data_IF_870338761954
#
_entry.id   IF_870338761954
#
_cell.length_a   1.000
_cell.length_b   1.000
_cell.length_c   1.000
_cell.angle_alpha   90.00
_cell.angle_beta   90.00
_cell.angle_gamma   90.00
#
_symmetry.space_group_name_H-M   'P 1'
#
loop_
_entity.id
_entity.type
_entity.pdbx_description
1 polymer ?
#
# COMPACT_ATOMS: atom_id res chain seq x y z
N UNK A 1 -29.03 30.06 10.62
CA UNK A 1 -27.98 29.75 10.25
C UNK A 1 -28.00 29.80 8.80
N UNK A 2 -27.32 31.32 8.79
CA UNK A 2 -27.27 31.14 6.98
C UNK A 2 -26.69 31.00 6.64
N UNK A 3 -26.99 29.88 5.46
CA UNK A 3 -26.07 28.99 4.25
C UNK A 3 -25.63 30.32 3.53
N UNK A 4 -24.17 30.63 3.56
CA UNK A 4 -23.31 31.29 2.77
C UNK A 4 -23.30 30.97 1.29
N UNK A 5 -24.12 31.53 0.41
CA UNK A 5 -23.96 31.24 -1.00
C UNK A 5 -22.91 31.72 -1.43
N UNK A 6 -21.86 30.38 -1.46
CA UNK A 6 -20.47 30.64 -2.12
C UNK A 6 -20.98 31.10 -3.68
N UNK A 7 -20.25 31.61 -4.43
CA UNK A 7 -20.32 32.58 -5.48
C UNK A 7 -19.68 31.67 -6.56
N UNK A 8 -20.53 31.46 -7.66
CA UNK A 8 -20.33 30.36 -8.81
C UNK A 8 -18.55 30.67 -8.92
N UNK A 9 -18.22 31.61 -9.01
CA UNK A 9 -16.90 32.13 -9.35
C UNK A 9 -15.74 31.26 -8.25
N UNK A 10 -16.57 31.24 -6.89
CA UNK A 10 -15.50 31.10 -6.09
C UNK A 10 -15.31 29.33 -5.70
N UNK A 11 -16.44 28.85 -6.22
CA UNK A 11 -16.52 27.24 -6.38
C UNK A 11 -15.96 26.57 -7.66
N UNK A 12 -15.57 27.48 -8.85
CA UNK A 12 -14.79 26.89 -9.70
C UNK A 12 -13.39 27.70 -9.65
N UNK A 13 -12.91 28.19 -8.81
CA UNK A 13 -11.26 28.87 -8.64
C UNK A 13 -11.01 27.93 -7.80
N UNK A 14 -11.87 27.25 -6.71
CA UNK A 14 -11.54 26.15 -5.44
C UNK A 14 -11.53 25.04 -6.02
N UNK A 15 -12.33 24.65 -7.11
CA UNK A 15 -11.98 23.02 -7.77
C UNK A 15 -10.85 23.15 -8.64
N UNK A 16 -10.95 24.21 -9.30
CA UNK A 16 -9.54 24.08 -10.25
C UNK A 16 -8.06 24.54 -9.21
N UNK A 17 -8.09 24.69 -8.42
CA UNK A 17 -7.56 24.84 -6.93
C UNK A 17 -6.79 22.90 -6.72
N UNK A 18 -7.90 22.61 -6.09
CA UNK A 18 -7.88 21.38 -5.58
C UNK A 18 -7.33 20.19 -6.93
N UNK A 19 -7.99 20.55 -8.38
CA UNK A 19 -7.49 19.51 -9.48
C UNK A 19 -6.03 20.03 -9.50
N UNK A 20 -5.51 21.39 -9.49
CA UNK A 20 -4.20 21.65 -9.65
C UNK A 20 -3.14 20.70 -8.81
N UNK A 21 -3.69 20.87 -7.29
CA UNK A 21 -2.89 20.21 -6.17
C UNK A 21 -3.12 18.82 -6.10
N UNK A 22 -3.92 18.03 -7.36
CA UNK A 22 -3.97 16.49 -7.04
C UNK A 22 -2.77 16.43 -8.00
N UNK A 23 -2.96 16.97 -9.02
CA UNK A 23 -1.58 17.16 -10.17
C UNK A 23 -0.17 17.34 -9.64
N UNK A 24 -0.02 18.26 -9.09
CA UNK A 24 1.25 18.47 -8.65
C UNK A 24 1.73 17.71 -7.32
N UNK A 25 0.84 17.01 -6.74
CA UNK A 25 1.39 15.73 -5.80
C UNK A 25 1.25 14.59 -6.52
N UNK A 26 0.65 14.31 -7.40
CA UNK A 26 1.06 12.93 -8.14
C UNK A 26 2.63 13.05 -9.21
N UNK A 27 2.39 14.21 -9.94
CA UNK A 27 3.81 14.01 -10.75
C UNK A 27 4.80 14.82 -9.78
N UNK A 28 5.24 15.45 -8.93
CA UNK A 28 6.08 15.91 -7.91
C UNK A 28 6.99 14.99 -7.46
N UNK A 29 6.06 13.43 -6.82
CA UNK A 29 7.57 11.94 -6.51
C UNK A 29 7.61 11.50 -7.91
N UNK A 30 6.85 11.89 -9.17
CA UNK A 30 7.49 11.06 -10.20
C UNK A 30 8.28 11.31 -11.01
N UNK A 31 8.40 12.83 -10.92
CA UNK A 31 9.57 13.72 -11.41
C UNK A 31 10.54 13.24 -10.78
N UNK A 32 10.56 13.53 -8.97
CA UNK A 32 12.11 12.75 -8.53
C UNK A 32 11.94 11.66 -8.42
N UNK A 33 11.13 10.84 -8.76
CA UNK A 33 11.87 9.39 -9.19
C UNK A 33 12.44 9.32 -10.65
N UNK A 34 11.47 10.08 -11.95
CA UNK A 34 12.32 9.93 -13.08
C UNK A 34 14.02 10.78 -13.23
N UNK A 35 14.03 11.72 -11.94
CA UNK A 35 15.16 12.17 -12.19
C UNK A 35 16.06 11.55 -11.82
N UNK A 36 15.89 10.43 -10.89
CA UNK A 36 16.55 9.59 -10.55
C UNK A 36 16.79 8.34 -11.35
N UNK A 37 16.35 7.88 -12.41
CA UNK A 37 16.09 7.07 -13.31
C UNK A 37 17.16 7.75 -14.16
N UNK A 38 17.11 9.25 -14.85
CA UNK A 38 17.76 9.60 -15.52
C UNK A 38 19.47 9.54 -15.16
N UNK A 39 19.40 9.79 -13.92
CA UNK A 39 20.65 9.92 -13.60
C UNK A 39 21.31 9.09 -13.43
N UNK A 40 20.37 7.47 -13.42
CA UNK A 40 21.22 6.24 -13.46
C UNK A 40 20.73 5.47 -14.86
N UNK A 41 20.64 6.42 -15.72
CA UNK A 41 20.74 6.06 -17.39
C UNK A 41 19.83 4.93 -17.45
N UNK A 42 18.31 4.51 -16.65
CA UNK A 42 17.75 3.77 -17.21
C UNK A 42 16.88 4.24 -18.30
N UNK A 43 16.77 3.04 -19.34
CA UNK A 43 16.21 2.81 -20.25
C UNK A 43 14.55 3.67 -19.77
N UNK A 44 13.88 4.29 -21.12
CA UNK A 44 14.55 4.44 -22.16
C UNK A 44 15.82 5.98 -22.67
N UNK A 45 16.22 6.41 -21.11
CA UNK A 45 17.35 7.33 -21.28
C UNK A 45 18.73 7.06 -21.08
N UNK A 46 18.58 5.82 -21.06
CA UNK A 46 20.20 5.54 -21.18
C UNK A 46 19.68 3.82 -21.33
N UNK A 47 20.98 2.93 -21.14
CA UNK A 47 21.25 1.50 -21.55
C UNK A 47 20.83 0.51 -20.41
N UNK A 48 20.92 1.20 -19.34
CA UNK A 48 20.63 0.65 -17.86
C UNK A 48 18.98 0.30 -18.17
N UNK A 49 18.68 -0.64 -17.01
CA UNK A 49 16.97 -1.04 -17.16
C UNK A 49 16.68 -1.25 -16.01
N UNK A 50 15.51 -1.02 -15.80
CA UNK A 50 14.17 -1.50 -14.36
C UNK A 50 14.45 -2.78 -13.71
N UNK A 51 14.59 -3.93 -14.70
CA UNK A 51 14.76 -4.97 -14.49
C UNK A 51 15.73 -5.72 -13.88
N UNK A 52 15.55 -5.78 -12.62
CA UNK A 52 16.48 -6.55 -11.63
C UNK A 52 16.03 -7.79 -10.60
N UNK A 53 17.15 -8.36 -10.47
CA UNK A 53 16.62 -9.97 -9.70
C UNK A 53 15.24 -10.36 -10.57
N UNK A 54 14.54 -10.78 -9.79
CA UNK A 54 12.85 -11.59 -10.07
C UNK A 54 12.22 -10.44 -10.84
N UNK A 55 12.55 -9.35 -11.33
CA UNK A 55 11.77 -8.53 -11.87
C UNK A 55 12.31 -9.17 -13.34
N UNK A 56 13.20 -9.44 -13.47
CA UNK A 56 14.23 -9.41 -14.82
C UNK A 56 14.19 -11.07 -15.01
N UNK A 57 14.27 -11.95 -14.09
CA UNK A 57 14.19 -13.29 -14.20
C UNK A 57 12.84 -14.19 -14.17
N UNK A 58 12.03 -13.11 -13.69
CA UNK A 58 10.70 -14.07 -13.68
C UNK A 58 9.43 -13.44 -14.18
N UNK A 59 9.51 -12.03 -13.19
CA UNK A 59 8.22 -11.73 -13.46
C UNK A 59 8.18 -10.77 -14.78
N UNK A 60 8.87 -10.24 -15.62
CA UNK A 60 8.79 -9.85 -17.15
C UNK A 60 8.28 -10.96 -17.87
N UNK A 61 8.80 -12.30 -17.69
CA UNK A 61 7.52 -13.09 -18.46
C UNK A 61 6.24 -13.33 -18.58
N UNK A 62 5.90 -13.41 -17.00
CA UNK A 62 4.44 -13.34 -17.25
C UNK A 62 3.73 -12.13 -17.23
N UNK A 63 4.59 -10.89 -17.26
CA UNK A 63 3.83 -9.42 -17.43
C UNK A 63 3.48 -9.82 -19.38
N UNK A 64 4.50 -10.35 -20.13
CA UNK A 64 4.46 -10.75 -21.64
C UNK A 64 3.47 -11.71 -22.02
N UNK A 65 3.39 -12.54 -20.93
CA UNK A 65 2.15 -13.26 -21.22
C UNK A 65 0.61 -12.97 -20.92
N UNK A 66 0.74 -11.82 -20.15
CA UNK A 66 -0.29 -11.50 -19.50
C UNK A 66 -0.94 -10.70 -21.07
N UNK A 67 0.05 -9.57 -20.91
CA UNK A 67 0.01 -8.75 -22.64
C UNK A 67 -0.51 -9.59 -23.68
N UNK A 68 0.52 -10.61 -23.87
CA UNK A 68 -0.39 -12.03 -25.11
C UNK A 68 -1.08 -12.35 -25.14
N UNK A 69 -2.08 -12.54 -23.52
CA UNK A 69 -3.08 -12.95 -23.41
C UNK A 69 -4.23 -12.30 -23.94
N UNK A 70 -3.94 -10.92 -23.73
CA UNK A 70 -5.20 -9.51 -24.26
C UNK A 70 -5.31 -9.59 -25.62
N UNK A 71 -3.78 -10.02 -26.19
CA UNK A 71 -4.09 -9.74 -27.82
C UNK A 71 -4.39 -11.21 -28.42
N UNK A 72 -4.49 -11.80 -27.91
CA UNK A 72 -5.41 -12.83 -28.42
C UNK A 72 -4.04 -14.31 -29.21
N UNK A 73 -2.92 -13.92 -28.22
CA UNK A 73 -1.52 -14.68 -28.51
C UNK A 73 -1.49 -15.70 -27.37
N UNK A 74 -2.38 -15.71 -26.36
CA UNK A 74 -1.92 -16.69 -25.33
C UNK A 74 -3.45 -16.78 -24.55
N UNK A 75 -3.37 -17.73 -23.65
CA UNK A 75 -4.45 -17.88 -22.30
C UNK A 75 -4.45 -17.44 -20.96
N UNK A 76 -5.39 -16.67 -20.37
CA UNK A 76 -5.73 -16.46 -18.98
C UNK A 76 -5.62 -17.82 -18.16
N UNK A 77 -5.71 -18.62 -18.83
CA UNK A 77 -5.89 -19.97 -17.69
C UNK A 77 -4.99 -20.84 -17.89
N UNK A 78 -4.27 -21.36 -18.75
CA UNK A 78 -3.18 -22.06 -18.70
C UNK A 78 -2.15 -21.44 -20.04
N UNK A 79 -0.66 -21.76 -19.62
CA UNK A 79 0.34 -21.27 -19.70
C UNK A 79 0.97 -22.55 -20.16
N UNK A 80 1.45 -23.08 -21.66
CA UNK A 80 2.52 -23.96 -22.12
C UNK A 80 4.18 -23.52 -21.78
N UNK A 81 4.40 -22.42 -21.67
CA UNK A 81 5.94 -21.45 -21.61
C UNK A 81 6.18 -21.49 -19.95
N UNK A 82 5.35 -21.88 -19.05
CA UNK A 82 5.50 -21.82 -17.93
C UNK A 82 6.34 -23.16 -16.98
N UNK A 83 7.49 -23.37 -17.05
CA UNK A 83 8.40 -24.23 -16.54
C UNK A 83 8.11 -25.37 -18.03
N UNK A 84 7.57 -26.59 -17.38
CA UNK A 84 7.10 -27.27 -18.21
C UNK A 84 5.35 -27.59 -18.58
N UNK A 85 5.03 -25.92 -18.31
CA UNK A 85 3.74 -25.90 -18.51
C UNK A 85 2.46 -25.77 -16.92
N UNK A 86 1.61 -24.98 -16.81
CA UNK A 86 1.04 -24.88 -15.75
C UNK A 86 -0.35 -24.22 -16.13
N UNK A 87 -0.96 -24.10 -14.88
CA UNK A 87 -2.49 -23.23 -14.70
C UNK A 87 -1.87 -21.60 -14.47
N UNK A 88 -2.49 -20.36 -14.90
CA UNK A 88 -2.13 -19.38 -15.25
C UNK A 88 -3.04 -18.79 -14.18
N UNK A 89 -3.66 -18.91 -13.42
CA UNK A 89 -4.72 -17.89 -12.41
C UNK A 89 -3.79 -18.05 -11.21
N UNK A 90 -3.28 -18.39 -10.87
CA UNK A 90 -2.66 -18.26 -9.66
C UNK A 90 -1.52 -17.65 -9.51
N UNK A 91 -0.69 -17.22 -10.88
CA UNK A 91 0.21 -16.44 -11.23
C UNK A 91 -0.60 -15.03 -11.41
N UNK A 92 -1.92 -15.26 -12.20
CA UNK A 92 -2.61 -14.16 -12.32
C UNK A 92 -2.94 -13.39 -10.70
N UNK A 93 -2.89 -14.06 -10.22
CA UNK A 93 -4.28 -13.40 -8.84
C UNK A 93 -2.66 -12.93 -8.14
N UNK A 94 -1.59 -13.56 -7.85
CA UNK A 94 -0.32 -12.92 -7.14
C UNK A 94 0.04 -12.05 -8.04
N UNK A 95 0.61 -11.97 -9.30
CA UNK A 95 1.43 -11.01 -10.28
C UNK A 95 1.24 -10.21 -10.97
N UNK A 96 -0.96 -9.84 -11.40
CA UNK A 96 -1.27 -9.91 -12.52
C UNK A 96 -2.46 -8.73 -11.88
N UNK A 97 -3.13 -9.44 -10.95
CA UNK A 97 -4.17 -8.78 -10.57
C UNK A 97 -4.74 -7.57 -10.35
N UNK A 98 -3.77 -6.73 -10.33
CA UNK A 98 -3.64 -5.20 -10.15
C UNK A 98 -4.14 -4.32 -10.94
N UNK A 99 -5.35 -3.53 -11.45
CA UNK A 99 -5.66 -2.82 -12.34
C UNK A 99 -4.98 -1.95 -12.94
N UNK A 100 -3.44 -1.26 -12.37
CA UNK A 100 -2.00 -0.49 -13.00
C UNK A 100 -1.74 -2.01 -13.89
N UNK A 101 -1.53 -3.49 -14.47
CA UNK A 101 -1.47 -3.83 -14.97
C UNK A 101 -1.67 -3.94 -16.56
N UNK A 102 -2.67 -3.39 -16.14
CA UNK A 102 -3.61 -2.87 -17.70
C UNK A 102 -2.23 -2.22 -18.52
N UNK A 103 -1.40 -1.36 -18.28
CA UNK A 103 -0.77 -0.41 -18.58
C UNK A 103 0.55 -1.21 -19.60
N UNK A 104 0.85 -2.60 -19.13
CA UNK A 104 1.61 -3.61 -19.96
C UNK A 104 1.04 -3.96 -21.40
N UNK A 105 -0.40 -3.75 -21.33
CA UNK A 105 -0.81 -3.96 -22.73
C UNK A 105 -1.01 -3.01 -23.73
N UNK A 106 -1.20 -2.15 -22.91
CA UNK A 106 -1.19 -0.65 -24.12
C UNK A 106 0.18 -0.47 -24.97
N UNK A 107 1.42 -0.97 -24.89
CA UNK A 107 2.53 -0.92 -25.51
C UNK A 107 3.18 -2.14 -26.20
N UNK A 108 3.53 -1.61 -27.05
CA UNK A 108 4.52 -3.29 -27.84
C UNK A 108 5.19 -4.16 -26.88
N UNK A 109 5.30 -5.28 -27.47
CA UNK A 109 6.01 -6.42 -26.64
C UNK A 109 7.51 -5.74 -26.58
N UNK A 110 8.16 -4.83 -27.10
CA UNK A 110 9.30 -4.86 -27.68
C UNK A 110 9.79 -3.42 -26.60
N UNK A 111 8.70 -3.03 -26.32
CA UNK A 111 8.81 -1.82 -24.95
C UNK A 111 8.29 -2.08 -23.75
N UNK A 112 8.70 -3.15 -23.56
CA UNK A 112 7.94 -3.98 -22.16
C UNK A 112 8.43 -3.31 -20.86
N UNK A 113 10.07 -3.36 -20.58
CA UNK A 113 11.05 -2.55 -20.06
C UNK A 113 10.40 -0.71 -19.79
N UNK A 114 10.04 -0.12 -21.09
CA UNK A 114 9.43 1.31 -20.66
C UNK A 114 8.50 0.86 -20.02
N UNK A 115 7.52 0.43 -20.47
CA UNK A 115 5.92 -0.15 -19.49
C UNK A 115 5.86 -0.52 -17.87
N UNK A 116 7.13 -1.22 -18.09
CA UNK A 116 7.35 -1.72 -16.41
C UNK A 116 7.44 -0.32 -15.83
N UNK A 117 8.46 0.43 -16.46
CA UNK A 117 8.85 1.86 -15.82
C UNK A 117 7.98 3.07 -15.67
N UNK A 118 7.07 2.60 -16.48
CA UNK A 118 5.57 3.89 -16.34
C UNK A 118 4.82 3.61 -15.73
N UNK A 119 4.62 1.79 -15.48
CA UNK A 119 3.72 1.23 -14.16
C UNK A 119 4.39 1.54 -12.79
N UNK A 120 5.42 1.78 -12.36
CA UNK A 120 5.94 1.95 -11.18
C UNK A 120 6.15 3.50 -10.83
N UNK A 121 6.38 4.37 -12.04
CA UNK A 121 6.19 5.54 -11.94
C UNK A 121 4.54 6.01 -11.72
N UNK A 122 3.41 5.28 -12.35
CA UNK A 122 2.16 5.44 -12.18
C UNK A 122 1.73 4.95 -10.85
N UNK A 123 2.26 3.99 -10.32
CA UNK A 123 2.10 3.61 -8.58
C UNK A 123 2.86 4.36 -7.71
N UNK A 124 3.84 4.80 -7.93
CA UNK A 124 4.30 5.85 -7.46
C UNK A 124 3.15 7.35 -6.85
N UNK A 125 3.23 7.93 -8.25
CA UNK A 125 2.03 9.09 -8.28
C UNK A 125 0.80 8.81 -7.55
N UNK A 126 0.13 7.40 -7.98
CA UNK A 126 -1.38 7.28 -7.53
C UNK A 126 -1.39 7.41 -5.56
N UNK A 127 -0.12 6.71 -5.43
CA UNK A 127 0.07 6.29 -3.52
C UNK A 127 0.14 7.47 -2.89
N UNK A 128 0.15 8.91 -2.98
CA UNK A 128 0.68 10.06 -3.26
C UNK A 128 -0.41 10.56 -3.18
N UNK A 129 -1.16 10.10 -4.20
CA UNK A 129 -2.64 10.95 -4.22
C UNK A 129 -3.70 10.20 -3.32
N UNK A 130 -3.47 9.39 -2.90
CA UNK A 130 -4.58 8.22 -2.51
C UNK A 130 -4.27 8.57 -0.59
N UNK A 131 -2.63 8.89 -0.15
CA UNK A 131 -2.39 9.13 1.09
C UNK A 131 -2.48 10.76 1.10
N UNK A 132 -2.25 12.15 0.15
CA UNK A 132 -2.87 13.10 0.43
C UNK A 132 -4.57 13.38 0.69
N UNK A 133 -5.42 12.70 -0.17
CA UNK A 133 -6.83 12.28 0.06
C UNK A 133 -7.25 11.95 1.82
N UNK A 134 -6.43 10.88 1.79
CA UNK A 134 -6.41 10.39 3.47
C UNK A 134 -6.32 11.59 4.39
N UNK A 135 -4.93 12.46 4.46
CA UNK A 135 -4.87 13.35 4.93
C UNK A 135 -6.15 14.68 5.16
N UNK A 136 -6.34 14.86 3.85
CA UNK A 136 -7.45 15.74 3.81
C UNK A 136 -8.66 15.43 4.67
N UNK A 137 -8.72 14.21 4.69
CA UNK A 137 -10.30 13.37 5.22
C UNK A 137 -10.49 13.74 6.63
N UNK A 138 -9.08 12.93 6.91
CA UNK A 138 -9.01 12.83 8.71
C UNK A 138 -8.57 14.25 9.52
N UNK A 139 -8.00 14.91 9.11
CA UNK A 139 -7.28 15.81 9.26
C UNK A 139 -8.76 16.69 10.29
N UNK A 140 -8.60 16.91 11.40
CA UNK A 140 -9.52 18.04 12.28
C UNK A 140 -9.41 19.12 11.87
N UNK A 141 -8.18 20.14 11.55
CA UNK A 141 -8.07 21.08 11.29
C UNK A 141 -7.68 21.85 9.60
N UNK A 142 -8.42 22.36 8.76
CA UNK A 142 -7.92 22.35 7.14
C UNK A 142 -6.56 22.31 7.19
N UNK A 143 -5.64 21.50 6.73
CA UNK A 143 -4.25 21.15 6.56
C UNK A 143 -3.83 22.42 5.46
N UNK A 144 -2.14 22.33 5.79
CA UNK A 144 -1.68 23.74 4.93
C UNK A 144 -1.35 22.73 3.74
N UNK A 145 -1.36 23.68 2.78
CA UNK A 145 -1.00 23.17 1.30
C UNK A 145 0.20 22.75 0.75
N UNK A 146 1.29 23.55 1.74
CA UNK A 146 2.54 23.00 1.98
C UNK A 146 3.14 20.96 2.66
N UNK A 147 1.55 21.14 3.44
CA UNK A 147 1.87 19.92 4.48
C UNK A 147 0.96 18.87 3.55
N UNK A 148 0.04 19.09 2.70
CA UNK A 148 -0.27 18.36 1.55
C UNK A 148 0.36 18.01 0.20
N UNK A 149 1.74 18.75 0.60
CA UNK A 149 2.84 18.13 -0.69
C UNK A 149 3.34 17.64 -0.21
N UNK A 150 4.32 17.61 0.52
CA UNK A 150 5.27 17.05 1.23
C UNK A 150 5.28 15.73 2.19
N UNK A 151 3.72 15.52 2.86
CA UNK A 151 3.99 14.35 3.30
C UNK A 151 3.22 13.44 2.53
N UNK A 152 2.59 14.18 1.43
CA UNK A 152 2.69 12.64 0.29
C UNK A 152 3.49 12.44 -0.19
N UNK A 153 4.37 12.97 -0.73
CA UNK A 153 5.64 12.81 -1.51
C UNK A 153 6.87 11.66 -0.69
N UNK A 154 6.93 12.15 0.63
CA UNK A 154 7.78 11.16 1.63
C UNK A 154 7.42 10.09 1.48
N UNK A 155 5.34 9.97 2.12
CA UNK A 155 4.80 8.59 1.71
C UNK A 155 4.94 7.69 0.39
N UNK A 156 4.87 8.43 -0.43
CA UNK A 156 5.31 7.74 -1.79
C UNK A 156 7.03 7.65 -2.59
N UNK A 157 7.70 8.07 -1.75
CA UNK A 157 9.00 7.94 -2.26
C UNK A 157 10.01 7.37 -0.82
N UNK A 158 8.99 6.84 0.25
CA UNK A 158 9.55 5.78 1.38
C UNK A 158 10.38 4.53 1.13
N UNK A 159 11.24 4.38 1.92
CA UNK A 159 11.99 3.12 1.52
C UNK A 159 11.27 1.96 1.06
N UNK A 160 10.25 1.53 2.15
CA UNK A 160 9.85 0.12 0.85
C UNK A 160 9.03 0.38 -0.39
N UNK A 161 9.00 2.10 -0.90
CA UNK A 161 8.43 2.14 -2.67
C UNK A 161 9.42 1.81 -2.67
N UNK A 162 10.79 2.51 -2.54
CA UNK A 162 11.68 2.30 -3.70
C UNK A 162 12.13 1.28 -3.67
N UNK A 163 12.88 0.28 -2.88
CA UNK A 163 13.13 -0.75 -2.76
C UNK A 163 12.19 -2.06 -3.58
N UNK A 164 10.99 -1.54 -3.19
CA UNK A 164 10.29 -2.64 -3.52
C UNK A 164 9.39 -2.47 -5.11
N UNK A 165 9.92 -1.37 -5.96
CA UNK A 165 9.81 -1.10 -7.43
C UNK A 165 10.46 -2.67 -8.16
N UNK A 166 10.90 -3.52 -7.80
CA UNK A 166 11.47 -4.87 -8.64
C UNK A 166 10.05 -6.06 -8.35
N UNK A 167 9.32 -5.95 -7.49
CA UNK A 167 8.15 -5.77 -7.19
C UNK A 167 6.93 -5.51 -6.90
N UNK A 168 6.30 -4.84 -8.52
CA UNK A 168 5.60 -3.72 -8.58
C UNK A 168 4.14 -4.03 -7.85
N UNK A 169 3.57 -5.31 -7.95
CA UNK A 169 2.36 -5.76 -8.10
C UNK A 169 2.22 -5.70 -6.35
N UNK A 170 3.11 -5.41 -5.23
CA UNK A 170 3.58 -5.33 -3.80
C UNK A 170 3.16 -3.54 -3.64
N UNK A 171 3.25 -2.84 -4.46
CA UNK A 171 2.74 -1.42 -4.69
C UNK A 171 1.61 -0.90 -4.23
N UNK A 172 0.87 -1.93 -4.38
CA UNK A 172 -0.84 -1.39 -4.66
C UNK A 172 -0.91 -1.74 -2.95
N UNK A 173 -0.25 -2.27 -1.99
CA UNK A 173 -0.49 -1.86 -0.67
C UNK A 173 -0.72 -0.32 -0.31
N UNK A 174 0.18 0.42 -0.59
CA UNK A 174 0.22 1.37 -0.15
C UNK A 174 -0.49 2.77 -1.34
N UNK A 175 -1.15 2.10 -1.89
CA UNK A 175 -2.45 2.38 -2.94
C UNK A 175 -2.87 2.73 -1.64
N UNK A 176 -4.04 1.45 -1.27
CA UNK A 176 -5.16 1.20 -1.09
C UNK A 176 -5.35 1.34 0.51
N UNK A 177 -3.78 1.30 1.18
CA UNK A 177 -3.93 1.22 2.58
C UNK A 177 -4.15 2.97 3.21
N UNK A 178 -3.98 3.63 2.52
CA UNK A 178 -4.74 5.66 2.77
C UNK A 178 -6.44 5.49 2.77
N UNK A 179 -6.44 4.63 1.57
CA UNK A 179 -8.51 5.03 1.89
C UNK A 179 -8.99 3.72 2.35
N UNK A 180 -8.55 2.77 2.82
CA UNK A 180 -8.77 2.15 4.12
C UNK A 180 -8.79 2.12 5.46
N UNK A 181 -7.85 3.00 5.50
CA UNK A 181 -7.81 3.80 6.95
C UNK A 181 -8.92 4.55 7.11
N UNK A 182 -8.90 5.49 5.58
CA UNK A 182 -10.20 6.47 5.55
C UNK A 182 -11.58 6.04 6.06
N UNK A 183 -11.30 4.70 5.60
CA UNK A 183 -12.90 3.83 5.49
C UNK A 183 -13.02 3.63 6.51
N UNK A 184 -12.05 2.73 7.84
CA UNK A 184 -12.18 2.75 9.11
C UNK A 184 -12.55 4.22 9.63
N UNK A 185 -12.15 5.00 9.65
CA UNK A 185 -12.65 6.48 10.18
C UNK A 185 -14.47 6.38 9.94
N UNK A 186 -14.48 6.38 8.53
CA UNK A 186 -15.95 6.43 8.25
C UNK A 186 -16.41 5.73 8.78
N UNK A 187 -16.81 4.45 9.19
CA UNK A 187 -17.34 3.03 9.92
C UNK A 187 -17.37 3.45 11.08
N UNK A 188 -16.31 3.78 11.45
CA UNK A 188 -16.68 3.97 13.09
C UNK A 188 -17.29 5.23 13.55
N UNK A 189 -16.98 6.24 12.69
CA UNK A 189 -17.60 7.73 13.31
C UNK A 189 -19.13 7.78 12.93
N UNK A 190 -19.43 7.52 11.39
CA UNK A 190 -21.01 7.44 10.81
C UNK A 190 -21.18 6.02 10.69
N UNK A 191 -20.69 4.87 10.76
CA UNK A 191 -21.21 3.56 10.42
C UNK A 191 -21.43 2.98 9.00
N UNK A 192 -20.43 3.99 8.31
CA UNK A 192 -20.77 3.63 6.69
C UNK A 192 -19.94 2.82 6.69
N UNK A 193 -19.95 1.44 6.05
CA UNK A 193 -19.62 -0.09 5.62
C UNK A 193 -18.15 0.53 4.63
N UNK A 194 -19.42 1.04 3.13
CA UNK A 194 -18.76 1.27 1.41
C UNK A 194 -17.63 1.61 1.41
N UNK A 195 -17.10 2.42 2.34
CA UNK A 195 -16.06 3.25 2.28
C UNK A 195 -14.92 2.69 2.86
N UNK A 196 -15.07 1.31 3.85
CA UNK A 196 -14.37 0.57 3.74
C UNK A 196 -14.17 -0.35 3.11
N UNK A 197 -15.28 -1.40 2.74
CA UNK A 197 -15.55 -2.49 2.13
C UNK A 197 -14.76 -2.73 0.38
N UNK A 198 -15.21 -1.14 -0.66
CA UNK A 198 -14.78 -1.60 -1.49
C UNK A 198 -13.36 -1.29 -1.89
N UNK A 199 -12.38 -0.16 -1.27
CA UNK A 199 -10.82 -0.56 -1.24
C UNK A 199 -9.90 -1.39 -0.62
N UNK A 200 -10.97 -2.34 0.61
CA UNK A 200 -10.43 -3.57 1.25
C UNK A 200 -10.60 -4.60 0.43
N UNK A 201 -11.70 -4.79 -0.68
CA UNK A 201 -11.82 -5.79 -1.31
C UNK A 201 -10.96 -5.54 -2.86
N UNK A 202 -10.77 -4.11 -3.27
CA UNK A 202 -9.80 -4.01 -4.52
C UNK A 202 -7.98 -4.45 -3.89
N UNK A 203 -7.86 -4.29 -2.34
CA UNK A 203 -6.63 -4.50 -2.21
C UNK A 203 -6.31 -5.79 -2.30
N UNK A 204 -7.33 -6.73 -1.61
CA UNK A 204 -7.19 -8.02 -1.57
C UNK A 204 -7.54 -8.67 -3.21
N UNK A 205 -8.00 -8.14 -4.05
CA UNK A 205 -8.25 -8.70 -5.54
C UNK A 205 -7.00 -8.35 -6.28
N UNK A 206 -6.54 -6.99 -5.81
CA UNK A 206 -4.78 -6.85 -6.21
C UNK A 206 -3.64 -7.54 -6.21
N UNK A 207 -4.05 -7.79 -4.25
CA UNK A 207 -2.63 -8.71 -4.37
C UNK A 207 -3.62 -9.12 -3.22
N UNK A 208 -3.51 -10.60 -3.00
CA UNK A 208 -4.35 -11.41 -1.54
C UNK A 208 -3.23 -11.29 -0.34
N UNK A 209 -1.90 -11.73 -1.05
CA UNK A 209 -1.04 -11.69 0.62
C UNK A 209 -0.52 -10.26 1.03
N UNK A 210 0.03 -9.21 0.12
CA UNK A 210 -0.23 -8.06 0.94
C UNK A 210 -1.57 -7.67 1.40
N UNK A 211 -2.89 -7.87 0.55
CA UNK A 211 -3.97 -7.99 1.36
C UNK A 211 -4.07 -8.23 3.02
N UNK A 212 -3.69 -9.71 2.74
CA UNK A 212 -3.23 -10.58 4.28
C UNK A 212 -2.88 -9.18 5.50
N UNK A 213 -1.28 -9.10 4.78
CA UNK A 213 -0.63 -7.68 5.66
C UNK A 213 -1.50 -6.59 6.17
N UNK A 214 -2.15 -5.95 5.21
CA UNK A 214 -3.03 -4.53 5.19
C UNK A 214 -4.11 -5.04 6.50
N UNK A 215 -4.82 -5.78 6.56
CA UNK A 215 -6.08 -6.41 6.91
C UNK A 215 -5.48 -6.76 8.17
N UNK A 216 -4.65 -7.05 9.06
CA UNK A 216 -3.94 -7.36 10.05
C UNK A 216 -3.70 -6.34 10.66
N UNK A 217 -2.86 -4.94 10.32
CA UNK A 217 -2.98 -3.71 10.07
C UNK A 217 -3.99 -3.23 10.10
N UNK A 218 -4.74 -3.38 9.57
CA UNK A 218 -6.45 -2.44 9.57
C UNK A 218 -7.05 -2.92 10.79
N UNK A 219 -7.23 -4.15 11.14
CA UNK A 219 -7.58 -4.62 12.55
C UNK A 219 -7.10 -3.56 13.70
N UNK A 220 -5.68 -4.00 13.79
CA UNK A 220 -4.93 -2.72 15.06
C UNK A 220 -4.98 -1.60 14.66
N UNK A 221 -5.31 -1.14 13.53
CA UNK A 221 -5.69 0.48 13.70
C UNK A 221 -7.47 0.98 13.85
N UNK A 222 -7.98 -0.29 13.37
CA UNK A 222 -9.25 0.08 14.17
C UNK A 222 -9.57 0.36 15.89
N UNK A 223 -8.93 -0.78 16.06
CA UNK A 223 -8.75 -0.92 17.41
C UNK A 223 -8.02 0.46 17.88
N UNK A 224 -6.97 1.15 17.86
CA UNK A 224 -6.63 1.99 18.18
C UNK A 224 -7.52 3.38 17.72
N UNK A 225 -8.23 3.80 16.47
CA UNK A 225 -8.73 4.59 16.36
C UNK A 225 -10.31 4.34 17.82
N UNK A 226 -10.45 3.33 17.74
CA UNK A 226 -12.08 3.39 18.59
C UNK A 226 -11.27 3.69 20.20
N UNK A 227 -9.61 3.48 20.54
CA UNK A 227 -9.51 4.34 21.94
C UNK A 227 -8.97 5.25 21.98
N UNK A 228 -7.98 5.87 20.69
CA UNK A 228 -7.30 7.10 20.98
C UNK A 228 -8.86 8.04 20.75
N UNK A 229 -9.71 7.93 20.60
CA UNK A 229 -10.73 8.97 20.22
C UNK A 229 -11.13 9.97 21.46
N UNK A 230 -11.50 11.16 21.27
CA UNK A 230 -12.16 11.52 22.24
C UNK A 230 -13.20 11.44 22.64
N UNK A 231 -13.90 11.28 24.09
CA UNK A 231 -15.16 10.79 24.38
C UNK A 231 -14.94 9.28 24.74
N UNK A 232 -16.06 8.86 25.64
CA UNK A 232 -16.12 7.46 26.14
C UNK A 232 -17.17 6.80 24.75
N UNK A 233 -16.62 6.02 23.74
CA UNK A 233 -17.53 5.17 22.96
C UNK A 233 -18.61 4.73 24.06
N UNK A 234 -20.11 4.72 23.96
CA UNK A 234 -20.65 4.01 25.06
C UNK A 234 -20.48 2.03 24.58
N UNK A 235 -20.41 1.24 25.50
CA UNK A 235 -20.11 -0.32 24.84
C UNK A 235 -20.78 -0.82 24.12
N UNK A 236 -22.52 -0.33 24.07
CA UNK A 236 -23.17 -0.84 22.62
C UNK A 236 -22.65 -0.19 21.45
N UNK A 237 -22.53 1.21 21.71
CA UNK A 237 -22.00 1.50 20.22
C UNK A 237 -20.34 0.95 19.55
N UNK A 238 -19.84 0.87 20.90
CA UNK A 238 -18.64 0.45 20.81
C UNK A 238 -18.85 -1.40 20.45
N UNK A 239 -19.23 -2.28 20.67
CA UNK A 239 -19.60 -3.04 19.96
C UNK A 239 -20.50 -3.66 18.90
N UNK A 240 -21.16 -2.23 18.34
CA UNK A 240 -21.68 -2.40 17.34
C UNK A 240 -21.34 -1.88 15.85
N UNK A 241 -19.85 -1.01 16.43
CA UNK A 241 -18.81 -0.73 15.68
C UNK A 241 -17.85 -1.85 15.29
N UNK A 242 -17.82 -2.95 16.23
CA UNK A 242 -16.93 -4.17 15.99
C UNK A 242 -17.48 -5.20 15.19
N UNK A 243 -18.88 -5.54 15.17
CA UNK A 243 -20.15 -5.76 14.60
C UNK A 243 -19.65 -5.78 12.92
N UNK A 244 -19.90 -4.26 12.93
CA UNK A 244 -20.04 -3.25 11.35
C UNK A 244 -18.38 -3.44 10.49
N UNK A 245 -17.25 -4.04 11.48
CA UNK A 245 -16.16 -3.94 11.44
C UNK A 245 -16.14 -5.09 10.64
N UNK A 246 -16.75 -6.58 11.56
CA UNK A 246 -16.71 -7.76 11.47
C UNK A 246 -17.09 -8.40 9.98
N UNK A 247 -18.67 -7.28 9.80
CA UNK A 247 -19.23 -7.85 8.50
C UNK A 247 -18.69 -6.98 7.31
N UNK A 248 -18.30 -6.37 7.30
CA UNK A 248 -17.65 -5.06 6.56
C UNK A 248 -16.20 -6.13 5.48
N UNK A 249 -15.55 -6.52 6.99
CA UNK A 249 -14.21 -7.58 6.42
C UNK A 249 -14.59 -8.44 5.53
N UNK A 250 -15.87 -9.39 6.04
CA UNK A 250 -16.13 -10.07 5.52
C UNK A 250 -16.85 -10.49 4.07
N UNK A 251 -17.47 -9.08 3.75
CA UNK A 251 -18.32 -8.53 2.83
C UNK A 251 -17.02 -8.16 1.80
N UNK A 252 -15.86 -7.66 2.02
CA UNK A 252 -14.57 -7.63 1.02
C UNK A 252 -14.18 -8.67 0.98
N UNK A 253 -14.01 -9.77 1.32
CA UNK A 253 -13.23 -10.72 1.35
C UNK A 253 -14.29 -11.92 0.50
N UNK A 254 -15.63 -12.19 0.76
CA UNK A 254 -16.41 -12.40 -0.24
C UNK A 254 -16.87 -11.66 -1.65
N UNK A 255 -16.25 -10.60 -1.98
CA UNK A 255 -16.19 -9.98 -2.80
C UNK A 255 -14.88 -10.24 -3.98
N UNK A 256 -14.00 -10.59 -2.86
CA UNK A 256 -12.91 -11.29 -3.77
C UNK A 256 -12.16 -12.27 -3.44
N UNK A 257 -13.71 -13.06 -3.29
CA UNK A 257 -13.62 -15.36 -2.81
C UNK A 257 -13.12 -15.53 -4.36
N UNK A 258 -13.42 -15.18 -5.61
CA UNK A 258 -12.77 -15.64 -6.87
C UNK A 258 -11.08 -15.89 -6.89
N UNK A 259 -10.64 -14.81 -6.39
CA UNK A 259 -9.45 -14.89 -6.35
C UNK A 259 -8.68 -15.43 -5.19
N UNK A 260 -9.55 -15.29 -4.10
CA UNK A 260 -9.27 -15.99 -2.74
C UNK A 260 -9.09 -17.47 -3.13
N UNK A 261 -10.26 -17.75 -3.39
CA UNK A 261 -10.22 -19.41 -3.70
C UNK A 261 -9.48 -20.15 -3.94
N UNK A 262 -9.55 -19.29 -5.35
CA UNK A 262 -8.39 -20.19 -6.88
C UNK A 262 -6.92 -19.79 -6.10
N UNK A 263 -6.43 -18.89 -5.45
CA UNK A 263 -5.35 -18.60 -4.92
C UNK A 263 -5.04 -19.95 -3.51
N UNK A 264 -5.78 -20.52 -2.85
CA UNK A 264 -5.75 -21.44 -1.84
C UNK A 264 -5.58 -23.23 -2.51
N UNK A 265 -6.55 -23.01 -3.69
CA UNK A 265 -6.20 -24.08 -4.60
C UNK A 265 -5.29 -24.66 -5.00
N UNK A 266 -4.62 -23.16 -5.89
CA UNK A 266 -3.39 -23.45 -6.51
C UNK A 266 -2.42 -23.77 -5.10
N UNK A 267 -2.41 -23.10 -4.53
CA UNK A 267 -1.50 -23.34 -3.35
C UNK A 267 -1.19 -24.76 -2.29
N UNK A 268 -2.03 -25.41 -2.63
CA UNK A 268 -2.88 -26.87 -2.39
C UNK A 268 -1.99 -27.56 -2.97
N UNK A 269 -1.73 -27.34 -4.84
CA UNK A 269 -1.20 -28.15 -5.92
C UNK A 269 0.49 -28.21 -5.68
N UNK A 270 1.18 -26.90 -4.99
CA UNK A 270 2.16 -26.54 -5.45
C UNK A 270 3.34 -26.28 -4.14
N UNK A 271 2.74 -25.47 -2.98
CA UNK A 271 3.65 -25.03 -1.75
C UNK A 271 3.08 -25.01 -0.41
N UNK A 272 2.53 -26.26 -0.19
CA UNK A 272 1.29 -26.37 0.70
C UNK A 272 3.01 -26.85 1.91
N UNK A 273 3.86 -27.35 1.92
CA UNK A 273 4.64 -28.09 2.50
C UNK A 273 5.45 -26.42 3.48
N UNK A 274 5.78 -25.54 2.63
CA UNK A 274 5.78 -24.43 3.27
C UNK A 274 5.36 -23.75 4.19
N UNK A 275 4.05 -24.27 4.85
CA UNK A 275 3.16 -23.62 6.03
C UNK A 275 3.22 -24.35 7.00
N UNK A 276 4.44 -24.44 7.91
CA UNK A 276 4.55 -24.59 9.13
C UNK A 276 5.06 -23.36 9.83
N UNK A 277 4.09 -22.08 10.03
CA UNK A 277 4.50 -21.29 10.59
C UNK A 277 4.96 -20.86 12.21
N UNK A 278 6.57 -20.90 12.60
CA UNK A 278 6.99 -21.15 13.46
C UNK A 278 6.20 -19.30 14.64
N UNK A 279 5.49 -20.13 15.22
CA UNK A 279 5.04 -18.89 16.31
C UNK A 279 5.87 -18.74 17.57
N UNK A 280 7.25 -19.10 17.40
CA UNK A 280 8.09 -18.85 18.25
C UNK A 280 8.25 -17.43 18.83
N UNK A 281 7.88 -16.80 20.11
CA UNK A 281 8.59 -15.55 19.92
C UNK A 281 9.91 -15.56 19.85
N UNK A 282 10.79 -15.98 19.36
CA UNK A 282 12.16 -16.09 19.15
C UNK A 282 12.50 -14.60 18.62
N UNK A 283 12.86 -13.80 18.76
CA UNK A 283 13.46 -12.99 17.85
C UNK A 283 14.32 -13.08 16.85
N UNK A 284 14.17 -12.71 15.47
CA UNK A 284 14.61 -13.43 14.50
C UNK A 284 15.88 -12.34 14.15
N UNK A 285 15.99 -11.33 15.02
CA UNK A 285 17.33 -10.25 14.42
C UNK A 285 17.19 -9.60 15.71
N UNK A 286 18.81 -8.57 16.48
CA UNK A 286 19.13 -7.93 16.71
C UNK A 286 17.97 -6.78 17.25
N UNK A 287 17.73 -6.50 18.46
CA UNK A 287 16.39 -5.31 18.26
C UNK A 287 17.93 -3.69 18.31
N UNK A 288 18.68 -3.81 18.17
CA UNK A 288 19.56 -2.77 18.72
C UNK A 288 19.86 -2.38 16.99
N UNK A 289 20.21 -3.36 16.18
CA UNK A 289 20.47 -3.54 15.14
C UNK A 289 19.32 -3.12 14.13
N UNK A 290 17.59 -3.24 14.85
CA UNK A 290 16.60 -2.50 14.02
C UNK A 290 16.56 -1.01 14.13
N UNK A 291 17.07 -0.35 14.88
CA UNK A 291 17.07 0.53 15.29
C UNK A 291 17.63 0.87 13.87
N UNK A 292 18.86 0.44 12.98
CA UNK A 292 19.57 1.21 12.21
C UNK A 292 18.94 1.40 10.91
N UNK A 293 17.73 0.20 11.02
CA UNK A 293 16.83 0.47 9.75
C UNK A 293 15.94 2.03 9.51
N UNK A 294 15.78 2.73 11.00
CA UNK A 294 15.14 4.00 10.14
C UNK A 294 16.25 5.11 9.90
N UNK A 295 17.20 4.47 9.51
CA UNK A 295 18.01 5.74 9.04
C UNK A 295 18.17 5.88 7.32
N UNK A 296 18.30 6.65 6.68
CA UNK A 296 18.46 6.18 5.55
C UNK A 296 19.54 5.64 4.90
N UNK A 297 19.77 5.31 3.56
CA UNK A 297 21.02 4.22 2.98
C UNK A 297 20.74 2.34 4.34
N UNK A 298 20.06 2.59 5.38
CA UNK A 298 19.85 1.16 6.07
C UNK A 298 19.34 -0.12 5.51
N UNK A 299 18.67 0.23 4.20
CA UNK A 299 18.32 -1.19 3.66
C UNK A 299 19.20 -2.43 3.00
N UNK A 300 18.97 -3.63 3.29
CA UNK A 300 19.35 -4.54 2.63
C UNK A 300 18.46 -5.45 1.85
N UNK A 301 18.38 -5.76 0.43
CA UNK A 301 17.58 -6.45 -0.51
C UNK A 301 18.12 -7.77 -0.69
N UNK A 302 19.43 -8.31 -0.53
CA UNK A 302 20.32 -9.36 -1.12
C UNK A 302 20.54 -10.64 0.02
N UNK A 303 20.62 -10.23 1.40
CA UNK A 303 20.53 -11.36 2.13
C UNK A 303 18.98 -11.80 2.53
N UNK A 304 18.93 -13.02 2.94
CA UNK A 304 17.80 -13.90 3.15
C UNK A 304 16.81 -13.59 4.25
N UNK A 305 17.90 -13.02 5.68
CA UNK A 305 17.77 -12.49 6.80
C UNK A 305 17.63 -10.61 6.81
N UNK A 306 17.63 -10.47 5.58
CA UNK A 306 17.03 -8.92 5.62
C UNK A 306 16.28 -8.47 6.66
N UNK A 307 16.38 -7.00 7.34
CA UNK A 307 15.65 -6.52 8.37
C UNK A 307 14.76 -5.68 7.56
N UNK A 308 13.62 -5.77 8.20
CA UNK A 308 12.30 -4.76 7.69
C UNK A 308 12.89 -3.44 7.12
N UNK A 309 12.32 -3.15 6.20
CA UNK A 309 12.49 -1.72 5.14
C UNK A 309 11.53 -0.52 5.68
N UNK A 310 12.18 0.01 7.17
CA UNK A 310 10.84 1.29 8.02
C UNK A 310 11.25 2.54 7.70
N UNK A 311 12.38 2.87 6.89
CA UNK A 311 12.91 4.01 6.59
C UNK A 311 11.40 4.28 6.10
N UNK A 312 10.95 5.73 6.73
CA UNK A 312 9.90 6.69 5.88
C UNK A 312 10.02 8.40 6.12
N UNK A 313 11.59 8.23 6.23
CA UNK A 313 12.12 9.50 5.87
C UNK A 313 12.87 10.14 7.41
N UNK A 314 13.67 11.19 7.59
CA UNK A 314 14.33 11.85 8.39
C UNK A 314 13.48 12.56 8.87
N UNK A 315 12.57 13.50 8.53
CA UNK A 315 11.32 14.57 9.22
C UNK A 315 10.67 13.53 9.93
N UNK A 316 10.96 12.44 9.43
CA UNK A 316 8.85 11.45 10.44
C UNK A 316 9.94 10.96 12.09
N UNK A 317 10.83 10.68 11.88
CA UNK A 317 11.74 10.65 13.03
C UNK A 317 11.74 11.50 14.29
N UNK A 318 11.94 13.06 13.38
CA UNK A 318 11.67 13.92 14.43
C UNK A 318 10.36 14.51 15.28
N UNK A 319 9.44 13.99 14.07
CA UNK A 319 7.70 14.53 14.18
C UNK A 319 7.20 13.39 15.29
N UNK A 320 7.85 12.41 15.12
CA UNK A 320 6.87 11.18 16.48
C UNK A 320 7.54 11.15 17.79
N UNK A 321 8.51 11.96 18.18
CA UNK A 321 8.85 12.17 19.42
C UNK A 321 8.26 14.04 19.68
N UNK A 322 8.04 14.86 18.99
CA UNK A 322 7.16 16.14 18.80
C UNK A 322 5.81 15.80 19.16
N UNK A 323 5.50 14.61 18.60
CA UNK A 323 4.28 13.70 18.84
C UNK A 323 3.50 13.42 20.42
N UNK A 324 4.87 12.98 20.49
CA UNK A 324 3.94 12.29 22.39
C UNK A 324 4.53 13.87 23.57
N UNK A 325 5.90 14.69 22.68
CA UNK A 325 5.75 16.37 23.42
C UNK A 325 4.94 17.06 23.76
N UNK A 326 3.72 17.22 22.61
CA UNK A 326 2.78 18.34 22.26
C UNK A 326 1.97 17.50 22.99
N UNK A 327 1.77 18.71 24.07
CA UNK A 327 0.82 19.33 25.17
C UNK A 327 -1.00 19.34 24.51
N UNK A 328 -1.26 19.92 23.09
CA UNK A 328 -2.33 19.70 22.58
C UNK A 328 -2.96 18.34 22.21
N UNK A 329 -2.41 17.24 22.25
CA UNK A 329 -2.93 15.74 22.31
C UNK A 329 -2.73 14.83 23.56
N UNK A 330 -3.94 14.44 23.83
CA UNK A 330 -4.68 13.75 25.15
C UNK A 330 -3.51 12.84 25.18
N UNK A 331 -3.44 12.46 26.61
CA UNK A 331 -2.64 10.95 27.20
C UNK A 331 -2.94 9.93 26.56
N UNK A 332 -4.57 9.88 26.29
CA UNK A 332 -5.20 8.75 25.99
C UNK A 332 -4.64 8.35 24.58
N UNK A 333 -4.59 9.50 23.60
CA UNK A 333 -3.79 9.25 22.15
C UNK A 333 -2.78 8.56 22.56
N UNK A 334 -1.53 9.72 23.31
CA UNK A 334 -0.48 9.44 23.56
C UNK A 334 0.13 7.81 23.45
N UNK A 335 -0.77 7.62 24.82
CA UNK A 335 -0.62 5.96 25.29
C UNK A 335 -1.28 4.95 24.18
N UNK A 336 -2.60 5.33 23.67
CA UNK A 336 -2.78 4.51 22.94
C UNK A 336 -2.00 4.25 21.54
N UNK A 337 -1.04 5.40 20.63
CA UNK A 337 -0.26 5.29 19.46
C UNK A 337 0.67 4.64 20.22
N UNK A 338 1.42 5.28 21.29
CA UNK A 338 2.44 4.09 21.64
C UNK A 338 2.35 2.86 21.84
N UNK A 339 1.05 2.12 22.58
CA UNK A 339 0.73 0.96 22.28
C UNK A 339 0.47 0.22 20.89
N UNK A 340 -0.11 0.68 20.21
CA UNK A 340 -0.29 0.33 18.91
C UNK A 340 0.89 0.15 17.69
N UNK A 341 2.28 1.48 18.27
CA UNK A 341 3.74 1.39 17.54
C UNK A 341 4.52 0.08 18.46
N UNK A 342 4.25 -0.01 19.33
CA UNK A 342 4.72 -1.26 20.15
C UNK A 342 4.66 -2.51 20.04
N UNK A 343 3.15 -2.75 19.60
CA UNK A 343 2.72 -3.85 19.24
C UNK A 343 2.94 -4.11 17.51
N UNK A 344 2.81 -2.96 16.79
CA UNK A 344 3.70 -3.28 15.62
C UNK A 344 5.00 -3.80 15.25
N UNK A 345 5.95 -3.03 16.18
CA UNK A 345 7.36 -3.46 16.09
C UNK A 345 7.42 -5.20 16.85
N UNK A 346 6.52 -5.06 17.77
CA UNK A 346 6.83 -7.01 18.02
C UNK A 346 6.12 -7.76 17.15
N UNK A 347 5.09 -7.62 16.58
CA UNK A 347 4.96 -8.17 15.04
C UNK A 347 6.16 -8.45 14.05
N UNK A 348 6.44 -6.97 14.07
CA UNK A 348 7.69 -7.22 12.76
C UNK A 348 9.05 -8.25 13.47
N UNK A 349 9.47 -7.89 14.80
CA UNK A 349 10.03 -8.83 15.56
C UNK A 349 10.27 -9.96 15.73
N UNK A 350 8.92 -10.66 15.23
CA UNK A 350 8.47 -11.97 15.77
C UNK A 350 7.64 -12.85 14.78
N UNK A 351 6.92 -12.50 13.98
CA UNK A 351 5.88 -12.58 12.83
C UNK A 351 6.12 -12.48 11.94
N UNK A 352 6.99 -11.70 11.28
CA UNK A 352 7.10 -11.33 9.52
C UNK A 352 8.48 -12.70 8.96
N UNK A 353 8.20 -13.94 9.43
CA UNK A 353 8.22 -15.13 8.63
C UNK A 353 7.35 -15.89 8.30
N UNK A 354 5.56 -15.31 7.87
CA UNK A 354 4.76 -16.33 7.74
C UNK A 354 5.17 -16.28 6.22
#
# INVERSE_FOLDING_TARGET
MEKTKTSPLSFIKKWCYDKRLYFLVFFLPVAIMFSAYAFFKIHPIGDSSVLVLDLNGQYVYYYEQFRDAFHGNGSFIYNWSRNLSGEMFGVFAYYLASPFMLILVLLPRTMMATSILILQLAKIGTAAVTFMFFLKKISVQKPKTISLIIFPTMYALMSYMVVQLMDPMWLDGLIYLPLICWGVHRLVDEGKLVPYIVPLALMFIAHFYIGYMVGIFTFFYFCWYCLSREGRILPKKFFSRCVAFGIGTLVALMCAAFVLITVYNSLKLGKFEFTDPDFSLATQFDFLTFITKLFPMSYDTVYPEGMPMIYCGTAVLILVPLFFMNDRITMKEKTSTGLLTFLLVILMLSLIHI
#
